data_IF_845807855997
#
_entry.id   IF_845807855997
#
_cell.length_a   1.000
_cell.length_b   1.000
_cell.length_c   1.000
_cell.angle_alpha   90.00
_cell.angle_beta   90.00
_cell.angle_gamma   90.00
#
_symmetry.space_group_name_H-M   'P 1'
#
loop_
_entity.id
_entity.type
_entity.pdbx_description
1 polymer ?
#
# COMPACT_ATOMS: atom_id res chain seq x y z
N UNK A 1 -3.46 -1.82 -12.75
CA UNK A 1 -4.67 -1.96 -12.00
C UNK A 1 -5.27 -0.59 -11.26
N UNK A 2 -6.09 -0.08 -11.33
CA UNK A 2 -6.76 1.46 -10.27
C UNK A 2 -7.03 0.59 -9.24
N UNK A 3 -6.64 1.27 -7.96
CA UNK A 3 -7.07 1.49 -6.91
C UNK A 3 -8.35 1.50 -6.86
N UNK A 4 -9.03 1.22 -5.87
CA UNK A 4 -10.58 1.01 -5.74
C UNK A 4 -10.98 1.85 -4.61
N UNK A 5 -10.05 1.87 -3.32
CA UNK A 5 -9.78 2.45 -2.11
C UNK A 5 -9.11 3.69 -2.22
N UNK A 6 -9.56 4.69 -3.16
CA UNK A 6 -8.97 5.79 -2.97
C UNK A 6 -9.44 6.99 -2.52
N UNK A 7 -8.18 7.64 -1.62
CA UNK A 7 -8.29 8.95 -0.47
C UNK A 7 -8.17 9.86 -1.33
N UNK A 8 -8.22 11.07 -0.76
CA UNK A 8 -7.59 12.52 -1.28
C UNK A 8 -6.65 12.19 -1.22
N UNK A 9 -5.49 12.70 -2.02
CA UNK A 9 -3.89 12.74 -1.94
C UNK A 9 -3.60 14.21 -1.08
N UNK A 10 -2.76 13.62 -0.20
CA UNK A 10 -2.41 14.74 0.82
C UNK A 10 -1.24 15.66 0.06
N UNK A 11 -1.43 16.75 -0.58
CA UNK A 11 -0.44 17.64 -0.83
C UNK A 11 0.27 17.82 -0.22
N UNK A 12 1.46 17.85 0.34
CA UNK A 12 2.52 17.38 1.62
C UNK A 12 2.93 18.75 2.48
N UNK A 13 3.23 18.03 3.59
CA UNK A 13 3.66 18.88 4.69
C UNK A 13 2.56 19.56 5.41
N UNK A 14 2.03 19.96 5.40
CA UNK A 14 0.85 21.05 5.45
C UNK A 14 -0.70 20.99 5.84
N UNK A 15 -1.70 20.27 4.48
CA UNK A 15 -2.94 19.99 4.46
C UNK A 15 -3.73 19.98 5.20
N UNK A 16 -3.30 18.99 6.14
CA UNK A 16 -3.88 18.73 7.98
C UNK A 16 -4.34 19.43 8.97
N UNK A 17 -3.20 20.93 8.75
CA UNK A 17 -3.37 22.07 9.72
C UNK A 17 -4.20 22.99 9.80
N UNK A 18 -5.46 23.06 8.45
CA UNK A 18 -6.19 23.73 8.44
C UNK A 18 -7.32 23.52 8.82
N UNK A 19 -7.77 22.54 9.01
CA UNK A 19 -9.10 21.57 9.40
C UNK A 19 -9.65 22.16 10.78
N UNK A 20 -10.25 23.26 11.29
CA UNK A 20 -10.42 23.55 12.37
C UNK A 20 -11.92 22.33 12.43
N UNK A 21 -11.84 21.34 14.04
CA UNK A 21 -12.96 20.35 14.54
C UNK A 21 -13.93 20.99 14.38
N UNK A 22 -14.74 20.83 13.50
CA UNK A 22 -16.21 21.49 13.36
C UNK A 22 -17.28 20.63 14.61
N UNK A 23 -17.11 21.01 15.85
CA UNK A 23 -18.20 20.09 16.52
C UNK A 23 -17.40 19.42 17.09
N UNK A 24 -17.65 18.91 18.02
CA UNK A 24 -17.41 17.57 19.03
C UNK A 24 -18.81 16.69 18.54
N UNK A 25 -19.00 16.33 17.34
CA UNK A 25 -20.40 15.40 17.24
C UNK A 25 -20.00 14.19 18.03
N UNK A 26 -21.25 13.76 18.75
CA UNK A 26 -21.05 12.84 19.86
C UNK A 26 -21.67 11.59 18.98
N UNK A 27 -20.45 10.85 18.30
CA UNK A 27 -20.60 9.90 17.26
C UNK A 27 -21.71 8.76 17.90
N UNK A 28 -22.84 8.92 17.13
CA UNK A 28 -24.38 8.13 17.34
C UNK A 28 -23.69 6.66 17.02
N UNK A 29 -23.89 6.32 18.74
CA UNK A 29 -24.00 4.58 18.20
C UNK A 29 -25.07 3.93 17.73
N UNK A 30 -24.70 3.94 16.26
CA UNK A 30 -25.52 3.21 15.24
C UNK A 30 -25.77 1.74 15.33
N UNK A 31 -24.60 1.07 16.16
CA UNK A 31 -24.72 -0.43 16.30
C UNK A 31 -24.01 -0.69 14.96
N UNK A 32 -23.71 -0.23 14.28
CA UNK A 32 -22.79 -0.33 12.82
C UNK A 32 -21.74 -2.20 13.35
N UNK A 33 -21.34 -1.95 14.25
CA UNK A 33 -20.39 -3.31 14.34
C UNK A 33 -21.39 -4.42 14.36
N UNK A 34 -22.42 -4.31 15.10
CA UNK A 34 -23.22 -5.81 15.43
C UNK A 34 -24.16 -5.53 14.30
N UNK A 35 -24.48 -4.61 13.13
CA UNK A 35 -25.99 -4.75 12.22
C UNK A 35 -25.01 -5.18 10.70
N UNK A 36 -23.78 -5.07 10.98
CA UNK A 36 -23.20 -5.17 9.59
C UNK A 36 -23.12 -6.60 8.94
N UNK A 37 -22.48 -7.37 10.17
CA UNK A 37 -22.52 -9.32 10.22
C UNK A 37 -23.91 -9.63 9.77
N UNK A 38 -25.30 -8.98 9.99
CA UNK A 38 -26.50 -9.38 9.68
C UNK A 38 -26.91 -9.11 8.25
N UNK A 39 -26.50 -7.69 7.66
CA UNK A 39 -26.62 -7.30 6.47
C UNK A 39 -26.69 -8.29 5.19
N UNK A 40 -27.65 -8.15 4.78
CA UNK A 40 -28.16 -9.02 3.42
C UNK A 40 -28.18 -8.96 2.14
N UNK A 41 -27.66 -7.53 2.22
CA UNK A 41 -27.10 -7.23 0.40
C UNK A 41 -26.05 -6.26 1.21
N UNK A 42 -25.12 -5.98 0.06
CA UNK A 42 -24.47 -4.63 -0.34
C UNK A 42 -24.64 -3.43 0.00
N UNK A 43 -26.03 -3.21 -0.86
CA UNK A 43 -26.54 -2.12 -0.61
C UNK A 43 -26.82 -1.61 1.32
N UNK A 44 -27.20 -2.95 1.69
CA UNK A 44 -27.98 -2.53 3.22
C UNK A 44 -26.73 -2.44 4.11
N UNK A 45 -25.67 -3.04 3.91
CA UNK A 45 -24.12 -2.75 4.40
C UNK A 45 -23.40 -1.60 3.54
N UNK A 46 -23.68 -1.14 2.69
CA UNK A 46 -23.61 0.29 2.37
C UNK A 46 -24.32 1.39 3.22
N UNK A 47 -25.11 1.65 3.37
CA UNK A 47 -26.02 2.48 4.10
C UNK A 47 -26.01 2.45 5.82
N UNK A 48 -25.79 1.03 6.54
CA UNK A 48 -25.04 0.89 7.66
C UNK A 48 -23.41 1.74 7.69
N UNK A 49 -23.07 1.53 7.21
CA UNK A 49 -21.77 2.23 6.73
C UNK A 49 -21.80 3.65 6.73
N UNK A 50 -22.12 4.63 6.05
CA UNK A 50 -22.53 5.53 5.80
C UNK A 50 -23.55 6.19 7.02
N UNK A 51 -23.87 5.85 7.80
CA UNK A 51 -24.85 5.86 9.01
C UNK A 51 -23.74 5.60 10.57
N UNK A 52 -22.96 4.85 9.97
CA UNK A 52 -22.27 4.62 10.99
C UNK A 52 -21.11 5.43 11.88
N UNK A 53 -20.45 5.66 13.11
CA UNK A 53 -19.75 6.00 14.02
C UNK A 53 -17.95 6.19 13.01
N UNK A 54 -17.34 6.96 13.62
CA UNK A 54 -15.77 6.72 13.23
C UNK A 54 -15.38 5.71 13.58
N UNK A 55 -15.64 5.68 15.16
CA UNK A 55 -15.14 4.84 15.92
C UNK A 55 -15.62 3.09 15.45
N UNK A 56 -16.71 3.34 14.90
CA UNK A 56 -17.37 1.97 14.71
C UNK A 56 -16.86 1.16 13.40
N UNK A 57 -16.86 2.22 12.57
CA UNK A 57 -15.43 1.97 11.19
C UNK A 57 -14.45 1.32 11.31
N UNK A 58 -13.70 2.07 12.49
CA UNK A 58 -12.42 1.47 13.29
C UNK A 58 -12.44 0.19 13.63
N UNK A 59 -13.77 0.13 14.36
CA UNK A 59 -13.90 -1.20 15.15
C UNK A 59 -14.06 -2.26 14.48
N UNK A 60 -15.01 -2.24 12.86
CA UNK A 60 -15.57 -3.04 11.92
C UNK A 60 -14.17 -3.75 10.85
N UNK A 61 -13.39 -2.50 10.95
CA UNK A 61 -12.10 -2.90 10.20
C UNK A 61 -11.13 -3.78 11.25
N UNK A 62 -11.25 -3.67 12.41
CA UNK A 62 -10.50 -4.79 13.37
C UNK A 62 -11.20 -6.24 12.90
N UNK A 63 -12.35 -6.30 12.98
CA UNK A 63 -12.68 -7.69 13.00
C UNK A 63 -12.71 -8.18 11.49
N UNK A 64 -12.34 -9.12 10.90
CA UNK A 64 -12.87 -10.24 9.80
C UNK A 64 -13.82 -9.66 8.88
N UNK A 65 -13.89 -9.07 7.73
CA UNK A 65 -14.84 -8.69 6.77
C UNK A 65 -14.83 -9.63 5.47
N UNK A 66 -15.93 -9.51 4.63
CA UNK A 66 -15.60 -9.84 3.30
C UNK A 66 -15.27 -8.90 2.82
N UNK A 67 -14.63 -9.08 1.47
CA UNK A 67 -13.83 -7.95 0.81
C UNK A 67 -14.53 -6.73 0.20
N UNK A 68 -16.04 -7.36 -0.25
CA UNK A 68 -17.29 -6.33 -0.57
C UNK A 68 -17.32 -5.25 0.59
N UNK A 69 -17.55 -5.59 1.75
CA UNK A 69 -17.59 -5.11 3.09
C UNK A 69 -16.58 -4.22 3.40
N UNK A 70 -15.42 -4.77 3.36
CA UNK A 70 -13.46 -3.82 3.39
C UNK A 70 -13.85 -2.79 2.70
N UNK A 71 -14.22 -3.00 1.42
CA UNK A 71 -13.92 -2.14 0.58
C UNK A 71 -15.07 -0.85 0.52
N UNK A 72 -16.18 -0.97 1.49
CA UNK A 72 -17.10 -0.26 1.91
C UNK A 72 -16.40 0.97 2.93
N UNK A 73 -16.40 -0.42 3.71
CA UNK A 73 -15.72 0.41 5.14
C UNK A 73 -14.08 1.39 4.52
N UNK A 74 -13.64 0.95 3.88
CA UNK A 74 -12.05 1.80 3.81
C UNK A 74 -12.33 2.96 2.72
N UNK A 75 -13.67 2.70 1.24
CA UNK A 75 -13.85 4.23 0.43
C UNK A 75 -14.39 5.28 1.72
N UNK A 76 -15.56 4.59 2.92
CA UNK A 76 -16.33 5.87 3.89
C UNK A 76 -15.28 6.24 4.77
N UNK A 77 -13.95 5.64 5.23
CA UNK A 77 -12.88 6.05 5.71
C UNK A 77 -12.02 7.15 5.27
N UNK A 78 -11.96 6.58 3.82
CA UNK A 78 -10.94 8.03 3.04
C UNK A 78 -11.50 9.04 2.78
N UNK A 79 -13.00 9.20 2.34
CA UNK A 79 -13.87 9.83 2.51
C UNK A 79 -13.97 10.81 3.81
N UNK A 80 -14.17 10.27 4.89
CA UNK A 80 -13.88 11.36 6.31
C UNK A 80 -13.04 11.34 6.83
N UNK A 81 -11.75 10.86 6.58
CA UNK A 81 -10.56 10.95 6.88
C UNK A 81 -9.98 12.64 6.52
N UNK A 82 -10.19 13.53 5.91
CA UNK A 82 -10.31 14.51 6.39
C UNK A 82 -10.42 15.48 7.69
N UNK A 83 -12.29 14.98 8.36
CA UNK A 83 -12.15 15.59 9.45
C UNK A 83 -11.87 14.69 10.99
N UNK A 84 -11.40 13.47 10.63
CA UNK A 84 -11.07 12.79 11.62
C UNK A 84 -10.45 13.29 12.71
N UNK A 85 -10.02 13.54 13.60
CA UNK A 85 -8.46 13.92 15.09
C UNK A 85 -7.47 12.59 14.22
N UNK A 86 -6.30 13.27 15.17
CA UNK A 86 -5.26 13.08 14.97
C UNK A 86 -5.06 11.87 15.15
N UNK A 87 -5.36 11.17 16.61
CA UNK A 87 -5.71 9.92 17.21
C UNK A 87 -6.46 8.95 16.56
N UNK A 88 -7.49 8.98 15.63
CA UNK A 88 -8.20 7.81 14.68
C UNK A 88 -7.91 8.21 13.47
N UNK A 89 -6.50 9.24 13.04
CA UNK A 89 -5.81 8.41 11.58
C UNK A 89 -4.67 7.90 12.22
N UNK A 90 -4.15 7.89 13.47
CA UNK A 90 -3.15 6.82 14.00
C UNK A 90 -3.44 5.56 14.31
N UNK A 91 -4.91 5.22 14.97
CA UNK A 91 -5.65 3.94 14.90
C UNK A 91 -6.03 3.54 13.53
N UNK A 92 -6.47 4.45 12.84
CA UNK A 92 -6.56 3.48 11.31
C UNK A 92 -4.96 2.91 10.72
N UNK A 93 -4.09 3.82 10.85
CA UNK A 93 -2.59 3.78 10.38
C UNK A 93 -2.13 2.06 11.32
N UNK A 94 -2.48 1.62 12.56
CA UNK A 94 -2.07 0.37 13.48
C UNK A 94 -2.82 -0.28 12.80
N UNK A 95 -4.31 0.15 12.25
CA UNK A 95 -5.24 -1.15 11.36
C UNK A 95 -4.36 -1.70 10.55
N UNK A 96 -4.63 -0.62 9.94
CA UNK A 96 -4.06 -0.83 8.46
C UNK A 96 -2.33 -1.95 8.29
N UNK A 97 -1.73 -1.47 8.95
CA UNK A 97 -0.19 -2.21 9.60
C UNK A 97 -0.40 -3.50 10.19
N UNK A 98 -1.42 -3.70 11.31
CA UNK A 98 -2.16 -5.09 11.67
C UNK A 98 -2.98 -6.27 11.05
N UNK A 99 -3.16 -5.43 9.83
CA UNK A 99 -4.10 -6.19 8.59
C UNK A 99 -3.22 -6.35 7.57
N UNK A 100 -2.26 -6.16 7.71
CA UNK A 100 -1.00 -6.01 6.27
C UNK A 100 -1.51 -5.61 5.16
N UNK A 101 -2.26 -4.37 5.30
CA UNK A 101 -2.92 -3.67 4.41
C UNK A 101 -4.31 -4.20 3.57
N UNK A 102 -4.30 -5.33 3.95
CA UNK A 102 -5.21 -6.51 3.49
C UNK A 102 -5.16 -7.25 2.13
N UNK A 103 -2.95 -6.84 1.81
CA UNK A 103 -2.43 -7.35 0.82
C UNK A 103 -2.36 -8.67 0.74
N UNK A 104 -3.08 -9.57 1.58
CA UNK A 104 -3.37 -10.47 1.93
C UNK A 104 -4.56 -11.50 2.12
N UNK A 105 -5.14 -12.07 1.23
CA UNK A 105 -6.54 -12.64 1.93
C UNK A 105 -6.55 -13.53 3.00
N UNK A 106 -7.43 -13.65 4.35
CA UNK A 106 -7.33 -13.77 5.04
C UNK A 106 -7.64 -15.86 5.10
N UNK A 107 -7.24 -16.27 6.14
CA UNK A 107 -7.61 -17.88 5.48
C UNK A 107 -8.62 -18.28 5.56
N UNK A 108 -9.68 -18.85 4.67
CA UNK A 108 -10.93 -19.08 4.81
C UNK A 108 -11.91 -17.86 3.44
N UNK A 109 -11.05 -16.90 3.28
CA UNK A 109 -11.24 -15.89 2.20
C UNK A 109 -11.68 -16.69 0.51
N UNK A 110 -10.64 -17.84 0.11
CA UNK A 110 -10.79 -18.21 -1.01
C UNK A 110 -11.98 -18.46 -1.50
N UNK A 111 -13.27 -18.54 -0.66
CA UNK A 111 -14.69 -18.81 -0.84
C UNK A 111 -15.20 -17.12 -0.95
N UNK A 112 -14.65 -16.17 -0.69
CA UNK A 112 -15.68 -15.04 -0.77
C UNK A 112 -15.64 -14.88 -2.50
N UNK A 113 -16.69 -14.65 -2.78
CA UNK A 113 -16.91 -14.07 -4.19
C UNK A 113 -16.65 -12.94 -4.23
N UNK A 114 -16.12 -11.89 -3.23
CA UNK A 114 -15.89 -10.74 -3.44
C UNK A 114 -14.41 -10.13 -3.70
N UNK A 115 -13.67 -11.12 -3.34
CA UNK A 115 -12.40 -11.40 -3.31
C UNK A 115 -11.58 -11.23 -4.69
N UNK A 116 -10.95 -9.70 -4.93
CA UNK A 116 -10.21 -9.61 -5.98
C UNK A 116 -9.31 -10.51 -6.24
N UNK A 117 -9.04 -9.80 -7.32
CA UNK A 117 -7.80 -10.45 -8.52
C UNK A 117 -6.36 -10.11 -7.32
N UNK A 118 -5.56 -10.57 -7.09
CA UNK A 118 -3.91 -10.09 -6.94
C UNK A 118 -3.32 -9.38 -6.86
N UNK A 119 -3.49 -8.57 -8.07
CA UNK A 119 -3.10 -7.47 -9.03
C UNK A 119 -3.87 -6.14 -8.17
N UNK A 120 -5.31 -5.91 -8.33
CA UNK A 120 -6.10 -5.07 -7.90
C UNK A 120 -6.33 -4.89 -6.52
N UNK A 121 -5.52 -6.20 -5.53
CA UNK A 121 -5.53 -6.30 -4.05
C UNK A 121 -4.15 -5.49 -3.72
N UNK A 122 -3.20 -5.66 -4.50
CA UNK A 122 -1.63 -4.93 -4.29
C UNK A 122 -2.10 -3.60 -4.41
N UNK A 123 -2.62 -3.43 -5.53
CA UNK A 123 -3.21 -1.92 -5.82
C UNK A 123 -3.99 -0.85 -4.47
N UNK A 124 -4.81 -1.99 -4.18
CA UNK A 124 -5.75 -1.25 -3.31
C UNK A 124 -4.83 -0.82 -1.43
N UNK A 125 -4.28 -2.31 -1.53
CA UNK A 125 -3.47 -1.82 -0.31
C UNK A 125 -1.94 -1.02 -0.59
N UNK A 126 -1.44 -0.64 -1.77
CA UNK A 126 -0.92 0.41 -1.48
C UNK A 126 -1.44 1.56 -1.60
N UNK A 127 -2.48 1.92 -2.15
CA UNK A 127 -3.03 3.30 -1.93
C UNK A 127 -3.63 3.31 -0.87
N UNK A 128 -4.04 2.76 0.16
CA UNK A 128 -4.29 2.68 1.26
C UNK A 128 -3.27 3.20 2.39
N UNK A 129 -1.92 2.40 2.12
CA UNK A 129 -0.66 2.43 2.75
C UNK A 129 -0.35 4.68 2.08
N UNK A 130 -0.83 4.82 0.82
CA UNK A 130 -0.17 6.26 0.69
C UNK A 130 -1.58 7.39 1.29
N UNK A 131 -2.54 7.11 2.06
CA UNK A 131 -3.63 8.12 1.91
C UNK A 131 -3.42 7.92 3.69
N UNK A 132 -3.29 6.59 4.12
CA UNK A 132 -3.55 6.38 5.71
C UNK A 132 -2.21 6.25 6.27
N UNK A 133 -1.34 5.70 5.88
CA UNK A 133 0.55 5.34 6.91
C UNK A 133 1.38 6.45 6.08
N UNK A 134 1.17 6.94 5.24
CA UNK A 134 2.18 7.78 4.50
C UNK A 134 2.41 8.90 5.35
N UNK A 135 1.27 9.74 5.72
CA UNK A 135 0.76 10.91 6.17
C UNK A 135 1.27 11.12 7.83
N UNK A 136 0.91 9.93 8.39
CA UNK A 136 1.42 9.48 9.65
C UNK A 136 2.89 9.18 10.20
N UNK A 137 3.84 8.66 9.13
CA UNK A 137 4.71 8.30 8.81
C UNK A 137 5.76 9.63 8.55
N UNK A 138 5.08 10.75 8.03
CA UNK A 138 5.99 11.39 7.18
C UNK A 138 5.58 12.79 8.25
N UNK A 139 4.78 12.62 9.50
CA UNK A 139 4.54 13.69 10.49
C UNK A 139 5.45 12.85 11.31
N UNK A 140 6.29 12.10 11.69
CA UNK A 140 6.83 11.77 12.59
C UNK A 140 6.73 10.88 13.86
N UNK A 141 5.14 10.76 13.49
CA UNK A 141 4.56 9.99 15.02
C UNK A 141 4.01 8.29 14.30
N UNK A 142 4.41 7.98 13.20
CA UNK A 142 4.14 6.17 13.10
C UNK A 142 5.21 5.41 12.96
N UNK A 143 5.05 4.21 12.75
CA UNK A 143 5.73 3.09 13.35
C UNK A 143 6.92 3.00 12.64
N UNK A 144 7.35 3.59 11.92
CA UNK A 144 8.37 3.82 10.61
C UNK A 144 9.38 2.01 10.91
N UNK A 145 9.46 1.58 11.67
CA UNK A 145 10.46 0.10 11.89
C UNK A 145 9.79 -0.90 11.45
N UNK A 146 8.11 -0.76 12.59
CA UNK A 146 6.91 -2.01 12.30
C UNK A 146 6.84 -2.11 11.01
N UNK A 147 6.36 -0.76 10.03
CA UNK A 147 6.56 -0.69 8.59
C UNK A 147 7.33 -1.18 7.79
N UNK A 148 8.83 -0.80 8.07
CA UNK A 148 9.49 -1.43 7.54
C UNK A 148 9.85 -3.27 7.19
N UNK A 149 9.55 -3.73 8.73
CA UNK A 149 9.76 -4.86 8.88
C UNK A 149 8.33 -5.81 8.10
N UNK A 150 7.46 -4.71 8.18
CA UNK A 150 6.08 -5.68 7.63
C UNK A 150 6.66 -5.62 5.51
N UNK A 151 7.18 -4.40 5.39
CA UNK A 151 7.78 -4.65 3.95
C UNK A 151 8.55 -5.46 3.51
N UNK A 152 9.31 -5.96 4.13
CA UNK A 152 10.61 -6.99 4.47
C UNK A 152 9.75 -8.63 4.35
N UNK A 153 8.25 -8.54 5.54
CA UNK A 153 7.75 -9.85 5.26
C UNK A 153 6.90 -10.06 3.79
N UNK A 154 6.32 -8.68 3.48
CA UNK A 154 5.59 -8.37 2.18
C UNK A 154 5.97 -8.96 1.22
N UNK A 155 7.61 -8.55 0.46
CA UNK A 155 8.56 -8.67 -0.12
C UNK A 155 8.58 -9.72 -0.21
N UNK A 156 8.62 -10.80 0.51
CA UNK A 156 9.49 -12.24 0.59
C UNK A 156 8.37 -13.24 0.85
N UNK A 157 7.06 -12.65 0.98
CA UNK A 157 5.73 -13.57 1.12
C UNK A 157 5.37 -14.32 0.00
N UNK A 158 4.86 -15.93 -0.15
CA UNK A 158 4.44 -16.71 -1.06
C UNK A 158 2.86 -16.47 -1.84
N UNK A 159 2.37 -15.16 -1.23
CA UNK A 159 1.38 -14.62 -2.19
C UNK A 159 1.64 -13.25 -2.98
N UNK A 160 1.27 -13.55 -3.98
CA UNK A 160 1.52 -12.64 -4.99
C UNK A 160 1.46 -11.39 -5.00
N UNK A 161 0.20 -10.86 -4.45
CA UNK A 161 -0.20 -9.21 -3.90
C UNK A 161 0.32 -9.36 -3.15
N UNK A 162 1.16 -9.71 -1.94
CA UNK A 162 1.50 -9.33 -0.81
C UNK A 162 2.90 -8.38 -1.70
N UNK A 163 3.99 -9.12 -2.65
CA UNK A 163 5.40 -9.11 -2.88
C UNK A 163 5.02 -7.89 -3.97
N UNK A 164 3.62 -7.75 -4.71
CA UNK A 164 3.35 -6.49 -5.26
C UNK A 164 3.00 -5.20 -4.84
N UNK A 165 2.67 -5.48 -3.83
CA UNK A 165 2.27 -4.42 -2.86
C UNK A 165 3.44 -3.16 -2.22
N UNK A 166 4.30 -4.69 -1.67
CA UNK A 166 5.91 -3.76 -1.55
C UNK A 166 6.47 -2.92 -2.98
N UNK A 167 6.86 -3.76 -4.01
CA UNK A 167 6.90 -2.83 -5.19
C UNK A 167 5.57 -1.80 -5.08
N UNK A 168 4.74 -1.53 -5.47
CA UNK A 168 4.13 -0.41 -5.33
C UNK A 168 3.98 0.32 -4.30
N UNK A 169 4.85 0.23 -3.05
CA UNK A 169 5.08 1.38 -1.96
C UNK A 169 6.31 1.68 -2.11
N UNK A 170 6.99 0.77 -2.42
CA UNK A 170 8.69 1.52 -2.12
C UNK A 170 9.50 2.14 -3.22
N UNK A 171 8.48 1.59 -4.55
CA UNK A 171 8.81 2.79 -5.82
C UNK A 171 8.21 4.13 -5.55
N UNK A 172 7.07 3.97 -4.53
CA UNK A 172 6.44 5.16 -4.99
C UNK A 172 7.17 6.61 -5.05
N UNK A 173 7.46 8.00 -5.44
CA UNK A 173 7.95 8.84 -5.23
C UNK A 173 8.22 9.22 -3.55
N UNK A 174 7.13 8.82 -2.56
CA UNK A 174 7.45 9.34 -1.33
C UNK A 174 6.69 8.15 -0.57
N UNK A 175 7.06 6.77 -0.09
CA UNK A 175 6.62 6.29 1.15
C UNK A 175 6.30 6.70 2.40
N UNK A 176 6.81 7.86 2.47
CA UNK A 176 6.30 8.40 4.42
C UNK A 176 7.39 8.05 5.01
N UNK A 177 8.51 6.73 4.72
CA UNK A 177 9.73 6.25 5.69
C UNK A 177 10.79 7.01 5.48
N UNK A 178 11.53 7.46 6.75
CA UNK A 178 12.61 8.23 6.51
C UNK A 178 13.49 7.40 5.91
N UNK A 179 14.67 8.37 5.07
CA UNK A 179 15.09 8.21 3.78
C UNK A 179 15.47 7.04 3.86
N UNK A 180 16.47 7.03 5.28
CA UNK A 180 17.84 6.13 5.57
C UNK A 180 17.08 4.27 5.87
N UNK A 181 15.90 4.21 6.43
CA UNK A 181 14.95 3.05 6.08
C UNK A 181 14.79 2.71 4.47
N UNK A 182 14.24 3.55 3.85
CA UNK A 182 13.67 3.66 2.51
C UNK A 182 14.77 3.17 2.14
N UNK A 183 15.91 4.00 1.66
CA UNK A 183 16.83 3.50 0.95
C UNK A 183 18.10 2.17 1.19
N UNK A 184 17.92 1.38 2.50
CA UNK A 184 18.35 0.15 3.16
C UNK A 184 17.00 -0.96 2.63
N UNK A 185 15.94 -0.97 2.23
CA UNK A 185 14.81 -1.40 1.60
C UNK A 185 14.92 -1.41 -0.12
N UNK A 186 14.88 -0.62 -0.67
CA UNK A 186 15.86 -0.80 -1.73
C UNK A 186 17.07 -0.78 -2.02
N UNK A 187 18.02 -1.14 -1.25
CA UNK A 187 19.73 -1.61 -1.86
C UNK A 187 19.59 -2.94 -1.40
N UNK A 188 18.35 -3.65 -0.37
CA UNK A 188 18.53 -4.85 -0.02
C UNK A 188 17.33 -5.61 -0.92
N UNK A 189 16.23 -4.88 -1.58
CA UNK A 189 15.42 -5.35 -2.57
C UNK A 189 15.71 -5.63 -4.30
N UNK A 190 16.82 -4.82 -4.38
CA UNK A 190 17.50 -5.03 -6.09
C UNK A 190 19.18 -5.57 -5.52
N UNK A 191 19.00 -6.41 -4.68
CA UNK A 191 20.57 -7.03 -4.16
C UNK A 191 21.96 -6.28 -3.95
N UNK A 192 21.97 -5.11 -3.98
CA UNK A 192 23.00 -4.21 -3.76
C UNK A 192 23.93 -5.33 -2.40
N UNK A 193 25.58 -5.69 -2.64
CA UNK A 193 25.76 -6.31 -1.80
C UNK A 193 26.03 -5.79 -0.50
N UNK A 194 24.99 -6.16 0.49
CA UNK A 194 25.77 -5.83 1.98
C UNK A 194 27.17 -6.13 2.41
N UNK A 195 27.94 -4.78 2.44
CA UNK A 195 29.15 -5.69 2.83
C UNK A 195 28.87 -6.15 4.24
N UNK A 196 29.89 -7.31 4.21
CA UNK A 196 29.60 -8.03 5.56
C UNK A 196 29.98 -7.81 6.39
N UNK A 197 29.47 -7.20 7.58
CA UNK A 197 30.31 -6.63 8.84
C UNK A 197 31.12 -8.23 9.06
N UNK A 198 32.08 -7.93 8.81
CA UNK A 198 33.31 -8.80 9.13
C UNK A 198 33.15 -9.37 10.38
N UNK A 199 32.81 -10.49 10.76
CA UNK A 199 33.28 -11.25 11.77
C UNK A 199 33.25 -12.59 11.62
N UNK A 200 34.81 -12.87 12.00
CA UNK A 200 35.49 -14.50 12.15
C UNK A 200 35.81 -14.96 10.76
N UNK A 201 37.04 -15.48 11.67
CA UNK A 201 37.51 -16.55 10.15
C UNK A 201 36.97 -18.11 9.82
N UNK A 202 37.67 -18.28 8.90
CA UNK A 202 36.93 -19.46 8.32
C UNK A 202 37.14 -20.87 8.75
N UNK A 203 35.50 -21.90 9.19
CA UNK A 203 35.69 -23.33 9.13
C UNK A 203 35.35 -24.05 8.51
N UNK A 204 35.86 -24.97 7.67
CA UNK A 204 35.77 -25.92 6.77
C UNK A 204 34.64 -26.98 6.58
N UNK A 205 34.49 -27.23 5.09
CA UNK A 205 33.73 -28.33 4.72
C UNK A 205 32.50 -28.54 4.93
N UNK A 206 32.02 -28.43 3.10
CA UNK A 206 32.30 -29.72 2.49
C UNK A 206 30.85 -30.47 1.97
N UNK A 207 30.48 -30.60 1.30
CA UNK A 207 29.82 -30.75 -0.43
C UNK A 207 29.25 -30.48 -0.60
N UNK A 208 29.07 -30.33 -2.25
CA UNK A 208 27.47 -30.29 -3.79
C UNK A 208 26.78 -31.32 -3.72
N UNK A 209 25.20 -30.72 -3.71
CA UNK A 209 24.65 -31.94 -4.38
C UNK A 209 23.94 -30.81 -5.70
N UNK A 210 23.38 -30.93 -6.84
CA UNK A 210 22.60 -31.10 -7.70
C UNK A 210 21.22 -30.19 -7.55
N UNK A 211 21.50 -28.64 -8.60
CA UNK A 211 20.24 -28.28 -9.25
C UNK A 211 19.25 -29.11 -10.00
N UNK A 212 18.15 -28.85 -10.15
CA UNK A 212 17.46 -29.14 -11.74
C UNK A 212 17.06 -27.78 -11.81
N UNK A 213 16.90 -26.79 -13.17
CA UNK A 213 17.13 -25.90 -13.56
C UNK A 213 15.92 -26.09 -13.94
N UNK A 214 14.71 -25.23 -13.72
CA UNK A 214 13.77 -24.81 -14.86
C UNK A 214 13.56 -23.37 -14.61
N UNK A 215 12.94 -22.85 -16.09
CA UNK A 215 13.35 -21.40 -16.20
C UNK A 215 11.77 -20.76 -16.17
N UNK A 216 11.40 -19.66 -15.69
CA UNK A 216 10.24 -19.41 -15.78
C UNK A 216 10.57 -17.44 -15.53
N UNK A 217 11.86 -17.15 -15.44
CA UNK A 217 12.66 -15.98 -15.12
C UNK A 217 12.08 -15.31 -16.78
N UNK A 218 11.42 -15.67 -17.97
CA UNK A 218 11.66 -14.67 -19.31
C UNK A 218 9.89 -13.67 -19.26
N UNK A 219 9.13 -13.70 -18.04
CA UNK A 219 8.28 -13.06 -18.47
C UNK A 219 8.59 -11.33 -17.75
N UNK A 220 9.65 -11.12 -16.93
CA UNK A 220 9.50 -9.76 -16.25
C UNK A 220 10.75 -9.17 -17.53
N UNK A 221 11.65 -9.58 -17.72
CA UNK A 221 12.49 -8.55 -18.61
C UNK A 221 12.41 -8.50 -20.16
N UNK A 222 11.53 -9.09 -20.80
CA UNK A 222 10.61 -8.71 -21.72
C UNK A 222 9.72 -7.66 -21.64
N UNK A 223 8.88 -7.44 -20.63
CA UNK A 223 8.09 -6.27 -19.91
C UNK A 223 8.81 -5.12 -19.27
N UNK A 224 10.39 -5.07 -18.92
CA UNK A 224 10.92 -3.91 -18.78
C UNK A 224 11.84 -3.61 -19.53
N UNK A 225 12.11 -4.23 -21.17
CA UNK A 225 12.54 -3.34 -22.45
C UNK A 225 11.49 -2.78 -22.94
N UNK A 226 10.31 -3.45 -23.30
CA UNK A 226 9.48 -2.79 -24.06
C UNK A 226 9.03 -1.49 -23.50
N UNK A 227 8.99 -1.22 -21.75
CA UNK A 227 8.66 0.54 -21.22
C UNK A 227 9.93 1.08 -21.55
N UNK A 228 11.13 0.34 -21.30
CA UNK A 228 12.35 1.36 -21.00
C UNK A 228 12.66 2.11 -23.23
N UNK A 229 12.35 0.89 -23.74
CA UNK A 229 12.46 0.97 -25.49
C UNK A 229 10.80 2.74 -25.62
N UNK A 230 10.15 2.89 -25.35
CA UNK A 230 9.22 3.47 -25.17
C UNK A 230 9.51 5.16 -24.46
N UNK A 231 9.92 5.47 -23.69
CA UNK A 231 10.78 6.16 -23.05
C UNK A 231 11.98 7.04 -23.83
N UNK A 232 12.77 5.74 -23.99
CA UNK A 232 13.96 6.34 -24.89
C UNK A 232 13.60 6.89 -26.10
N UNK A 233 12.62 6.51 -27.07
CA UNK A 233 11.87 6.39 -28.32
C UNK A 233 10.98 7.78 -27.86
N UNK A 234 10.52 8.05 -26.94
CA UNK A 234 9.89 9.62 -27.09
C UNK A 234 10.57 10.66 -26.36
N UNK A 235 11.83 9.82 -25.50
CA UNK A 235 13.22 11.48 -25.67
C UNK A 235 13.75 12.14 -26.52
N UNK A 236 13.97 10.93 -27.64
CA UNK A 236 14.68 11.46 -28.75
C UNK A 236 13.61 12.17 -29.66
N UNK A 237 12.85 12.06 -29.86
CA UNK A 237 11.63 12.58 -30.60
C UNK A 237 11.37 13.74 -30.24
N UNK A 238 11.09 14.03 -29.20
CA UNK A 238 11.17 15.49 -28.21
C UNK A 238 11.99 16.00 -28.39
N UNK A 239 13.86 15.98 -28.12
CA UNK A 239 14.66 16.32 -28.43
C UNK A 239 14.56 16.84 -30.02
N UNK A 240 14.43 15.98 -30.69
CA UNK A 240 14.49 16.01 -32.12
C UNK A 240 13.64 17.01 -32.68
N UNK A 241 12.33 17.36 -32.15
CA UNK A 241 11.18 18.49 -32.32
C UNK A 241 11.73 19.57 -31.92
N UNK A 242 12.25 19.51 -30.71
CA UNK A 242 12.79 20.80 -29.89
C UNK A 242 13.92 21.74 -30.57
N UNK A 243 15.05 21.07 -31.68
CA UNK A 243 16.10 21.18 -32.19
C UNK A 243 15.02 21.89 -33.53
N UNK A 244 14.80 21.04 -34.27
CA UNK A 244 13.94 21.08 -35.57
C UNK A 244 12.96 22.81 -35.39
N UNK A 245 12.02 22.85 -34.39
CA UNK A 245 11.65 24.35 -33.74
C UNK A 245 12.59 25.50 -33.61
N UNK A 246 13.78 25.11 -32.63
CA UNK A 246 14.41 26.30 -32.80
C UNK A 246 15.40 26.74 -34.05
N UNK A 247 15.71 25.68 -34.69
CA UNK A 247 16.27 25.95 -36.09
C UNK A 247 14.94 26.67 -37.37
N UNK A 248 13.84 26.75 -37.17
CA UNK A 248 12.78 27.44 -37.65
C UNK A 248 12.47 29.24 -37.51
N UNK A 249 13.35 29.21 -35.69
CA UNK A 249 12.57 30.71 -35.46
C UNK A 249 13.75 31.31 -35.09
N UNK A 250 15.19 31.24 -35.37
CA UNK A 250 16.61 31.54 -35.13
C UNK A 250 17.08 31.51 -36.29
#
# INVERSE_FOLDING_TARGET
VAPVWTGRPVAGGRAWAAVRPRGKERETETGLLHKLPAARTVDEARELVERGGNRELLDSLRRPQAYAVLTLLLREAARRLPSWEHALRRELCEVAIGREFWAVAPAGAVADPSDPPPEQRAANAAELHRWAVGPVLAGGDGPAGTVAELLVRLRTSPVPSARETFWLIVEGERPGLPEAVWRTLLKDAYGLPRTPRRTGPPATGGATTALPDDDDGSGYTRRFLRRAGLLIGGLVVAIVLLVAVRAWFG
#
